data_IF_841085496097
#
_entry.id   IF_841085496097
#
_cell.length_a   1.000
_cell.length_b   1.000
_cell.length_c   1.000
_cell.angle_alpha   90.00
_cell.angle_beta   90.00
_cell.angle_gamma   90.00
#
_symmetry.space_group_name_H-M   'P 1'
#
loop_
_entity.id
_entity.type
_entity.pdbx_description
1 polymer ?
#
# COMPACT_ATOMS: atom_id res chain seq x y z
N UNK A 1 9.62 7.67 17.44
CA UNK A 1 10.53 7.49 16.34
C UNK A 1 10.16 8.55 15.42
N UNK A 2 10.47 10.22 15.17
CA UNK A 2 10.16 10.63 14.00
C UNK A 2 10.11 9.70 12.69
N UNK A 3 9.01 9.48 11.93
CA UNK A 3 8.60 8.90 10.89
C UNK A 3 9.22 10.42 9.89
N UNK A 4 10.10 10.05 9.08
CA UNK A 4 11.09 10.83 7.97
C UNK A 4 10.08 11.07 7.04
N UNK A 5 9.24 11.51 7.08
CA UNK A 5 8.04 11.67 5.88
C UNK A 5 8.34 11.47 4.38
N UNK A 6 8.45 10.74 4.46
CA UNK A 6 8.08 10.29 2.60
C UNK A 6 7.73 11.48 1.41
N UNK A 7 8.23 12.40 0.82
CA UNK A 7 7.52 12.64 -0.42
C UNK A 7 6.12 12.17 -0.82
N UNK A 8 5.47 12.84 -0.67
CA UNK A 8 4.58 12.00 -1.83
C UNK A 8 4.14 12.28 -3.02
N UNK A 9 5.03 13.24 -3.44
CA UNK A 9 5.29 13.28 -4.93
C UNK A 9 5.37 12.17 -5.82
N UNK A 10 6.41 11.12 -4.51
CA UNK A 10 6.84 9.90 -5.07
C UNK A 10 5.62 9.22 -5.98
N UNK A 11 4.41 9.20 -5.44
CA UNK A 11 2.96 8.67 -6.11
C UNK A 11 2.89 9.13 -7.18
N UNK A 12 3.91 10.24 -8.15
CA UNK A 12 3.03 10.24 -9.21
C UNK A 12 4.28 10.09 -10.11
N UNK A 13 4.68 8.82 -9.96
CA UNK A 13 6.16 8.20 -11.00
C UNK A 13 5.73 7.12 -11.13
N UNK A 14 5.32 6.80 -12.46
CA UNK A 14 4.80 5.17 -12.87
C UNK A 14 5.67 4.28 -13.12
N UNK A 15 7.09 5.18 -13.20
CA UNK A 15 8.43 4.16 -13.42
C UNK A 15 9.55 4.80 -11.70
N UNK A 16 9.71 3.62 -11.26
CA UNK A 16 10.96 4.07 -10.21
C UNK A 16 12.43 3.40 -10.89
N UNK A 17 13.40 4.39 -10.54
CA UNK A 17 14.87 3.42 -10.71
C UNK A 17 14.65 2.33 -9.28
N UNK A 18 15.80 1.09 -9.62
CA UNK A 18 16.00 0.49 -9.01
C UNK A 18 15.83 0.91 -7.13
N UNK A 19 16.72 1.44 -6.86
CA UNK A 19 17.35 1.90 -5.59
C UNK A 19 15.96 3.12 -5.02
N UNK A 20 15.58 3.40 -5.81
CA UNK A 20 14.61 4.58 -5.66
C UNK A 20 13.47 3.56 -4.95
N UNK A 21 13.16 2.60 -5.39
CA UNK A 21 12.00 1.55 -5.29
C UNK A 21 12.47 0.58 -3.67
N UNK A 22 13.67 0.44 -3.69
CA UNK A 22 14.38 -0.21 -2.56
C UNK A 22 13.97 0.95 -1.28
N UNK A 23 14.22 2.03 -1.32
CA UNK A 23 13.93 3.21 -0.34
C UNK A 23 12.70 3.31 0.17
N UNK A 24 11.96 3.14 -0.91
CA UNK A 24 10.08 4.13 -0.57
C UNK A 24 9.76 2.31 -0.12
N UNK A 25 10.42 0.82 -0.67
CA UNK A 25 9.45 -0.09 0.55
C UNK A 25 10.16 -0.20 1.12
N UNK A 26 11.44 0.24 1.90
CA UNK A 26 11.68 0.55 3.50
C UNK A 26 11.18 1.61 4.14
N UNK A 27 10.44 2.85 3.67
CA UNK A 27 9.77 3.98 4.32
C UNK A 27 10.98 4.94 4.14
N UNK A 28 11.89 4.96 3.17
CA UNK A 28 12.58 5.81 3.57
C UNK A 28 12.62 6.65 2.26
N UNK A 29 12.53 8.25 2.55
CA UNK A 29 12.60 9.27 1.05
C UNK A 29 13.88 8.95 0.05
N UNK A 30 13.87 8.21 -0.84
CA UNK A 30 14.63 8.05 -1.79
C UNK A 30 15.90 9.18 -2.23
N UNK A 31 15.69 10.64 -1.95
CA UNK A 31 16.42 11.65 -2.04
C UNK A 31 17.27 11.77 -0.24
N UNK A 32 17.41 10.97 0.21
CA UNK A 32 18.33 10.29 1.40
C UNK A 32 19.48 9.45 0.76
N UNK A 33 19.37 9.05 -0.44
CA UNK A 33 20.06 7.96 -0.55
C UNK A 33 20.37 8.28 -2.10
N UNK A 34 22.00 8.15 -2.61
CA UNK A 34 22.52 7.94 -4.27
C UNK A 34 22.92 6.55 -4.74
N UNK A 35 22.80 5.99 -5.48
CA UNK A 35 23.18 5.05 -6.36
C UNK A 35 25.01 5.70 -7.07
N UNK A 36 25.84 5.24 -6.58
CA UNK A 36 26.85 5.49 -7.27
C UNK A 36 27.98 4.47 -7.70
N UNK A 37 28.75 4.15 -8.79
CA UNK A 37 29.27 2.92 -8.89
C UNK A 37 28.29 1.48 -8.45
N UNK A 38 27.29 1.15 -8.70
CA UNK A 38 26.28 0.45 -8.57
C UNK A 38 26.03 0.36 -7.03
N UNK A 39 26.94 1.36 -6.26
CA UNK A 39 26.73 1.28 -4.13
C UNK A 39 25.88 2.19 -4.10
N UNK A 40 24.68 1.87 -3.08
CA UNK A 40 23.96 2.83 -2.49
C UNK A 40 25.05 3.24 -1.61
N UNK A 41 24.65 5.20 -1.89
CA UNK A 41 25.29 6.06 -0.65
C UNK A 41 24.63 6.58 0.79
N UNK A 42 24.72 6.52 1.66
CA UNK A 42 23.57 7.25 2.78
C UNK A 42 24.04 9.01 2.95
N UNK A 43 23.31 9.44 2.03
CA UNK A 43 23.25 11.38 1.65
C UNK A 43 23.49 11.42 3.13
N UNK A 44 24.48 12.60 3.50
CA UNK A 44 24.23 13.07 4.54
C UNK A 44 24.22 12.83 5.82
N UNK A 45 24.54 11.47 6.44
CA UNK A 45 24.04 9.80 6.96
C UNK A 45 22.68 10.41 7.87
N UNK A 46 21.75 10.49 6.55
CA UNK A 46 20.48 10.62 6.45
C UNK A 46 19.51 9.80 7.59
N UNK A 47 19.96 8.45 6.86
CA UNK A 47 19.65 6.79 7.70
C UNK A 47 20.31 6.43 8.77
N UNK A 48 19.88 5.53 9.73
CA UNK A 48 20.43 4.92 10.47
C UNK A 48 21.08 4.09 10.23
N UNK A 49 22.51 3.23 10.74
CA UNK A 49 22.59 1.76 9.90
C UNK A 49 21.70 1.00 9.97
N UNK A 50 20.85 0.61 10.76
CA UNK A 50 19.42 -0.23 10.35
C UNK A 50 18.84 0.02 9.15
N UNK A 51 18.42 0.92 8.79
CA UNK A 51 17.52 1.79 7.50
C UNK A 51 18.49 1.47 6.15
N UNK A 52 19.59 1.75 6.41
CA UNK A 52 20.90 1.87 5.25
C UNK A 52 20.61 0.31 4.97
N UNK A 53 20.82 -0.79 6.08
CA UNK A 53 21.46 -2.11 5.84
C UNK A 53 20.05 -2.56 5.35
N UNK A 54 19.12 -2.57 5.51
CA UNK A 54 17.64 -3.34 4.93
C UNK A 54 17.32 -2.76 3.70
N UNK A 55 17.98 -1.13 3.18
CA UNK A 55 18.06 -0.50 1.86
C UNK A 55 18.47 -1.73 1.02
N UNK A 56 20.00 -1.81 1.45
CA UNK A 56 21.23 -2.47 0.56
C UNK A 56 20.20 -3.91 0.36
N UNK A 57 19.77 -4.47 1.65
CA UNK A 57 19.15 -6.10 1.19
C UNK A 57 18.09 -5.87 0.30
N UNK A 58 17.10 -4.87 0.38
CA UNK A 58 16.17 -4.71 -0.53
C UNK A 58 16.45 -4.73 -2.01
N UNK A 59 17.46 -3.71 -2.22
CA UNK A 59 17.86 -3.63 -3.62
C UNK A 59 18.67 -4.86 -4.18
N UNK A 60 19.46 -5.58 -3.55
CA UNK A 60 20.03 -6.68 -3.64
C UNK A 60 18.87 -8.00 -4.59
N UNK A 61 17.58 -7.87 -3.40
CA UNK A 61 16.56 -8.59 -3.59
C UNK A 61 16.03 -8.18 -4.73
N UNK A 62 15.94 -6.89 -5.10
CA UNK A 62 15.34 -6.10 -6.73
C UNK A 62 16.08 -6.78 -7.43
N UNK A 63 17.07 -6.60 -7.54
CA UNK A 63 18.37 -7.16 -8.89
C UNK A 63 18.13 -8.43 -9.33
N UNK A 64 17.91 -9.48 -8.02
CA UNK A 64 18.28 -10.61 -8.04
C UNK A 64 16.68 -11.29 -8.66
N UNK A 65 15.53 -10.34 -8.53
CA UNK A 65 14.27 -10.80 -9.17
C UNK A 65 14.20 -10.17 -10.22
N UNK A 66 14.98 -9.13 -10.59
CA UNK A 66 14.87 -8.55 -12.23
C UNK A 66 15.93 -9.64 -13.34
N UNK A 67 16.87 -9.99 -12.16
CA UNK A 67 17.69 -11.12 -13.35
C UNK A 67 17.16 -12.39 -13.76
N UNK A 68 16.08 -12.95 -12.75
CA UNK A 68 15.44 -14.16 -12.62
C UNK A 68 14.18 -14.04 -13.09
N UNK A 69 13.72 -12.39 -13.75
CA UNK A 69 12.98 -12.62 -14.49
C UNK A 69 11.61 -12.94 -14.24
N UNK A 70 11.71 -12.82 -12.64
CA UNK A 70 10.33 -12.46 -11.15
C UNK A 70 9.79 -11.23 -11.21
N UNK A 71 10.45 -10.37 -11.90
CA UNK A 71 10.19 -8.87 -11.95
C UNK A 71 10.32 -8.18 -12.63
N UNK A 72 9.88 -7.51 -14.14
CA UNK A 72 9.68 -6.86 -14.78
C UNK A 72 10.56 -5.28 -14.69
N UNK A 73 11.24 -5.58 -15.61
CA UNK A 73 12.42 -3.88 -15.46
C UNK A 73 12.51 -4.09 -17.12
N UNK A 74 13.12 -2.12 -17.10
CA UNK A 74 13.61 -1.38 -18.26
C UNK A 74 14.84 -1.66 -18.05
N UNK A 75 15.55 -2.56 -18.76
CA UNK A 75 17.33 -2.68 -18.26
C UNK A 75 17.89 -1.82 -19.08
N UNK A 76 18.78 -0.97 -18.70
CA UNK A 76 19.36 -0.01 -19.35
C UNK A 76 20.99 -1.02 -19.45
N UNK A 77 21.62 -0.37 -20.30
CA UNK A 77 22.86 -0.41 -20.77
C UNK A 77 24.18 0.03 -21.25
N UNK A 78 24.91 0.55 -20.72
CA UNK A 78 26.03 1.31 -21.59
C UNK A 78 26.25 0.91 -22.40
N UNK A 79 26.46 2.06 -23.50
CA UNK A 79 26.99 0.91 -24.46
C UNK A 79 27.50 2.43 -25.41
N UNK A 80 28.14 1.81 -26.27
CA UNK A 80 29.61 2.83 -27.27
C UNK A 80 29.68 2.49 -28.87
N UNK A 81 29.59 3.20 -29.60
CA UNK A 81 30.17 2.94 -30.92
C UNK A 81 31.35 2.18 -31.32
N UNK A 82 31.49 1.46 -32.26
CA UNK A 82 32.38 0.47 -32.68
C UNK A 82 33.65 1.82 -33.00
N UNK A 83 33.35 2.92 -33.62
CA UNK A 83 34.22 3.71 -34.49
C UNK A 83 35.29 4.66 -32.97
N UNK A 84 35.11 3.70 -32.09
CA UNK A 84 35.54 4.48 -30.79
C UNK A 84 36.90 3.65 -29.87
N UNK A 85 36.56 2.33 -30.09
CA UNK A 85 37.53 1.55 -29.67
C UNK A 85 38.78 1.46 -30.44
N UNK A 86 39.81 1.82 -30.31
CA UNK A 86 41.11 2.06 -31.25
C UNK A 86 41.65 0.65 -30.22
N UNK A 87 41.59 0.52 -29.35
CA UNK A 87 42.25 -1.00 -28.59
C UNK A 87 41.38 -1.95 -28.15
N UNK A 88 41.51 -3.08 -28.64
CA UNK A 88 40.47 -4.10 -28.75
C UNK A 88 40.43 -5.32 -27.64
N UNK A 89 42.33 -5.03 -26.87
CA UNK A 89 42.02 -6.10 -25.91
C UNK A 89 41.87 -6.22 -24.72
N UNK A 90 41.22 -4.56 -23.93
CA UNK A 90 40.86 -4.70 -22.84
C UNK A 90 39.70 -4.86 -22.55
N UNK A 91 38.93 -4.51 -23.56
CA UNK A 91 37.21 -4.85 -23.82
C UNK A 91 36.32 -6.15 -23.68
N UNK A 92 37.48 -6.89 -23.84
CA UNK A 92 36.64 -8.33 -24.13
C UNK A 92 35.67 -8.83 -23.10
N UNK A 93 36.56 -8.93 -21.76
CA UNK A 93 35.14 -9.46 -20.89
C UNK A 93 34.28 -8.84 -20.13
N UNK A 94 34.27 -7.60 -20.55
CA UNK A 94 32.62 -7.10 -19.92
C UNK A 94 31.66 -6.46 -20.67
N UNK A 95 32.18 -6.28 -21.86
CA UNK A 95 31.06 -5.94 -23.32
C UNK A 95 30.83 -7.13 -24.20
N UNK A 96 29.52 -7.06 -24.63
CA UNK A 96 28.89 -7.55 -26.07
C UNK A 96 29.08 -7.10 -26.87
N UNK A 97 28.60 -7.32 -28.10
CA UNK A 97 28.66 -7.08 -29.46
C UNK A 97 27.90 -7.50 -29.94
N UNK A 98 26.62 -6.38 -30.64
CA UNK A 98 25.49 -6.59 -31.36
C UNK A 98 26.10 -5.58 -32.97
N UNK A 99 25.97 -6.30 -33.99
CA UNK A 99 25.98 -6.01 -35.44
C UNK A 99 24.58 -5.03 -35.22
N UNK A 100 24.40 -3.83 -35.69
CA UNK A 100 23.36 -3.08 -36.33
C UNK A 100 23.77 -1.85 -37.83
N UNK A 101 23.10 -3.05 -39.10
CA UNK A 101 23.31 -1.58 -40.31
C UNK A 101 24.92 -1.50 -40.98
N UNK A 102 25.43 -2.34 -40.32
CA UNK A 102 27.11 -2.28 -41.06
C UNK A 102 28.13 -1.56 -39.63
N UNK A 103 27.67 -0.94 -38.44
CA UNK A 103 28.29 -1.38 -37.32
C UNK A 103 27.75 -1.82 -36.15
N UNK A 104 29.14 -1.51 -35.51
CA UNK A 104 29.31 -2.75 -34.37
C UNK A 104 28.73 -1.57 -32.75
N UNK A 105 27.84 -2.45 -32.61
CA UNK A 105 27.45 -1.28 -30.89
C UNK A 105 28.31 -2.47 -29.59
N UNK A 106 29.08 -1.77 -29.20
CA UNK A 106 29.49 -2.63 -27.52
C UNK A 106 29.21 -2.09 -26.73
N UNK A 107 28.37 -3.11 -26.09
CA UNK A 107 27.61 -2.70 -24.36
C UNK A 107 28.18 -3.42 -23.23
N UNK A 108 27.92 -3.28 -22.35
CA UNK A 108 28.20 -3.43 -20.54
C UNK A 108 27.54 -4.77 -20.74
N UNK A 109 28.26 -6.08 -20.51
CA UNK A 109 27.43 -7.30 -20.29
C UNK A 109 26.38 -7.19 -19.12
N UNK A 110 27.16 -5.96 -17.82
CA UNK A 110 26.15 -5.74 -16.37
C UNK A 110 25.17 -4.68 -16.66
N UNK A 111 24.01 -4.64 -16.84
CA UNK A 111 23.03 -3.78 -16.40
C UNK A 111 23.87 -2.41 -15.70
N UNK A 112 23.43 -1.30 -16.20
CA UNK A 112 23.27 0.03 -15.58
C UNK A 112 22.24 0.06 -14.72
N UNK A 113 22.30 0.13 -13.16
CA UNK A 113 21.63 -0.12 -11.86
C UNK A 113 21.09 1.46 -11.25
N UNK A 114 21.95 2.37 -11.98
CA UNK A 114 21.72 3.82 -12.18
C UNK A 114 20.41 3.98 -13.03
N UNK A 115 20.73 3.46 -13.86
CA UNK A 115 19.65 4.24 -15.26
C UNK A 115 18.43 2.79 -14.99
N UNK A 116 18.48 1.70 -15.01
CA UNK A 116 17.56 0.80 -15.19
C UNK A 116 15.96 1.01 -14.20
N UNK A 117 15.00 1.04 -14.61
CA UNK A 117 13.99 0.88 -13.83
C UNK A 117 13.07 -0.17 -14.15
N UNK A 118 12.16 0.47 -12.82
CA UNK A 118 11.09 -0.51 -13.16
C UNK A 118 9.77 0.07 -12.56
N UNK A 119 8.56 -0.71 -13.70
CA UNK A 119 6.85 0.25 -13.11
C UNK A 119 6.60 -0.03 -12.02
N UNK A 120 5.91 1.01 -11.29
CA UNK A 120 5.46 1.05 -9.98
C UNK A 120 3.90 -0.26 -10.22
N UNK A 121 3.54 -0.84 -11.33
CA UNK A 121 2.64 -1.85 -11.38
C UNK A 121 3.26 -3.03 -10.94
N UNK A 122 4.08 -2.96 -11.66
CA UNK A 122 5.27 -4.47 -12.18
C UNK A 122 5.59 -4.77 -10.08
N UNK A 123 6.12 -3.91 -9.34
CA UNK A 123 6.32 -4.00 -8.16
C UNK A 123 5.51 -4.40 -7.19
N UNK A 124 4.38 -3.30 -7.55
CA UNK A 124 3.16 -3.99 -6.61
C UNK A 124 2.79 -5.03 -6.54
N UNK A 125 2.78 -6.07 -8.25
CA UNK A 125 2.34 -7.15 -8.05
C UNK A 125 3.81 -8.26 -7.79
N UNK A 126 4.88 -7.50 -7.59
CA UNK A 126 6.03 -8.43 -7.20
C UNK A 126 5.69 -8.63 -5.56
N UNK A 127 5.40 -7.37 -4.82
CA UNK A 127 5.11 -7.45 -3.28
C UNK A 127 4.28 -7.99 -3.03
N UNK A 128 3.09 -8.20 -3.91
CA UNK A 128 1.33 -8.87 -3.58
C UNK A 128 1.91 -10.25 -3.10
N UNK A 129 2.35 -10.54 -3.97
CA UNK A 129 3.25 -12.06 -4.39
C UNK A 129 4.25 -12.69 -3.62
N UNK A 130 4.76 -11.78 -3.21
CA UNK A 130 6.12 -11.80 -1.75
C UNK A 130 5.06 -12.04 -0.20
N UNK A 131 3.80 -11.55 -0.54
CA UNK A 131 3.05 -10.89 0.63
C UNK A 131 3.44 -9.68 1.52
N UNK A 132 4.49 -9.25 1.34
CA UNK A 132 4.85 -7.49 1.94
C UNK A 132 4.25 -6.79 1.02
N UNK A 133 3.42 -5.66 2.07
CA UNK A 133 2.67 -4.84 2.20
C UNK A 133 3.02 -3.40 2.34
N UNK A 134 4.29 -2.66 2.01
CA UNK A 134 4.93 -1.76 2.47
C UNK A 134 3.78 -0.23 2.40
N UNK A 135 3.90 0.67 3.78
CA UNK A 135 2.89 1.17 4.06
C UNK A 135 2.74 2.51 2.66
N UNK A 136 3.96 2.59 1.83
CA UNK A 136 3.50 3.94 1.27
C UNK A 136 3.37 3.47 -0.63
N UNK A 137 3.14 1.81 -0.57
CA UNK A 137 2.88 1.35 -1.81
C UNK A 137 1.42 0.95 -1.53
N UNK A 138 0.61 0.51 -0.60
CA UNK A 138 -0.57 0.12 -0.10
C UNK A 138 -0.79 0.57 1.22
N UNK A 139 -1.44 2.19 1.21
CA UNK A 139 -1.53 2.68 2.16
C UNK A 139 -3.01 2.24 2.34
N UNK A 140 -2.59 1.80 4.13
CA UNK A 140 -3.89 1.36 4.78
C UNK A 140 -4.80 2.48 5.18
N UNK A 141 -5.30 3.28 4.46
CA UNK A 141 -6.15 4.22 4.78
C UNK A 141 -7.55 3.38 4.67
N UNK A 142 -8.32 3.64 5.75
CA UNK A 142 -9.80 3.93 5.25
C UNK A 142 -10.28 4.40 4.46
N UNK A 143 -10.09 5.61 3.84
CA UNK A 143 -10.73 6.29 3.43
C UNK A 143 -10.75 6.43 1.94
N UNK A 144 -9.68 5.64 1.02
CA UNK A 144 -9.68 5.85 -0.31
C UNK A 144 -9.82 3.79 -0.63
N UNK A 145 -10.82 3.48 -0.99
CA UNK A 145 -10.86 2.29 -1.38
C UNK A 145 -11.68 2.30 -2.43
N UNK A 146 -10.74 1.79 -3.96
CA UNK A 146 -11.33 2.33 -4.93
C UNK A 146 -12.33 0.90 -5.26
N UNK A 147 -13.51 0.95 -5.44
CA UNK A 147 -14.70 0.45 -5.58
C UNK A 147 -14.48 -1.61 -6.12
N UNK A 148 -13.52 -1.58 -7.00
CA UNK A 148 -13.16 -3.17 -7.72
C UNK A 148 -12.74 -4.32 -6.18
N UNK A 149 -11.86 -3.66 -5.19
CA UNK A 149 -11.10 -4.10 -4.04
C UNK A 149 -12.47 -4.80 -2.53
N UNK A 150 -13.67 -4.00 -3.21
CA UNK A 150 -14.68 -3.71 -1.97
C UNK A 150 -15.36 -5.65 -1.42
N UNK A 151 -15.02 -6.54 -2.17
CA UNK A 151 -15.07 -7.76 -1.74
C UNK A 151 -14.88 -8.45 -0.64
N UNK A 152 -13.31 -8.01 -0.68
CA UNK A 152 -12.46 -8.96 0.24
C UNK A 152 -11.93 -8.05 1.28
N UNK A 153 -11.98 -6.49 1.07
CA UNK A 153 -11.62 -5.80 2.85
C UNK A 153 -12.21 -5.85 3.56
N UNK A 154 -13.23 -6.33 3.52
CA UNK A 154 -14.40 -6.05 4.79
C UNK A 154 -14.00 -7.34 5.88
N UNK A 155 -13.69 -6.55 7.45
CA UNK A 155 -12.93 -7.29 8.33
C UNK A 155 -14.03 -8.33 8.39
N UNK A 156 -13.70 -9.50 8.58
CA UNK A 156 -14.66 -10.79 8.54
C UNK A 156 -15.84 -10.92 9.11
N UNK A 157 -16.33 -10.15 10.23
CA UNK A 157 -16.95 -9.80 11.08
C UNK A 157 -18.32 -8.44 10.50
N UNK A 158 -17.81 -8.20 9.30
CA UNK A 158 -18.76 -8.25 8.58
C UNK A 158 -19.16 -8.67 7.36
N UNK A 159 -18.51 -9.62 6.74
CA UNK A 159 -18.65 -10.48 5.74
C UNK A 159 -19.98 -11.42 5.93
N UNK A 160 -20.97 -11.19 4.95
CA UNK A 160 -22.16 -11.50 5.27
C UNK A 160 -22.01 -13.35 4.85
N UNK A 161 -21.01 -13.54 3.92
CA UNK A 161 -20.75 -15.23 3.88
C UNK A 161 -19.81 -15.53 4.91
N UNK A 162 -19.31 -14.89 5.79
CA UNK A 162 -18.67 -15.38 6.84
C UNK A 162 -19.46 -16.48 8.01
N UNK A 163 -19.24 -17.82 8.24
CA UNK A 163 -19.84 -18.38 8.66
C UNK A 163 -20.05 -17.92 10.52
N UNK A 164 -19.46 -17.22 10.87
CA UNK A 164 -19.69 -16.64 11.96
C UNK A 164 -20.44 -15.17 12.01
N UNK A 165 -20.82 -14.86 10.66
CA UNK A 165 -21.19 -13.46 10.31
C UNK A 165 -22.68 -13.55 11.23
N UNK A 166 -22.44 -12.13 12.00
CA UNK A 166 -23.82 -11.51 12.73
C UNK A 166 -24.77 -10.48 12.35
N UNK A 167 -25.80 -10.67 11.98
CA UNK A 167 -26.58 -9.15 11.58
C UNK A 167 -26.81 -8.05 12.60
N UNK A 168 -26.78 -8.19 14.03
CA UNK A 168 -26.62 -7.69 15.07
C UNK A 168 -25.97 -6.98 15.31
N UNK A 169 -24.57 -7.84 14.70
CA UNK A 169 -23.15 -7.15 15.36
C UNK A 169 -23.08 -6.17 13.99
N UNK A 170 -22.88 -6.60 12.72
CA UNK A 170 -22.68 -5.86 11.42
C UNK A 170 -23.55 -4.33 11.49
N UNK A 171 -25.18 -4.50 11.65
CA UNK A 171 -25.61 -3.60 12.17
C UNK A 171 -25.44 -2.31 13.43
N UNK A 172 -24.51 -3.28 14.34
CA UNK A 172 -24.47 -2.05 15.42
C UNK A 172 -23.35 -1.44 14.95
N UNK A 173 -22.10 -2.15 14.49
CA UNK A 173 -20.91 -1.51 13.65
C UNK A 173 -21.38 -0.45 12.91
N UNK A 174 -21.71 -0.77 11.80
CA UNK A 174 -22.71 0.23 10.92
C UNK A 174 -23.13 1.07 11.71
N UNK A 175 -24.11 1.06 12.21
CA UNK A 175 -24.87 2.40 13.04
C UNK A 175 -23.69 3.29 13.80
N UNK A 176 -22.87 2.83 14.68
CA UNK A 176 -21.48 3.23 15.24
C UNK A 176 -21.05 4.41 14.65
N UNK A 177 -20.41 3.68 13.36
CA UNK A 177 -19.89 4.28 12.29
C UNK A 177 -20.42 5.49 11.56
N UNK A 178 -21.63 5.29 11.50
CA UNK A 178 -22.39 6.10 10.75
C UNK A 178 -23.02 7.49 11.58
N UNK A 179 -23.44 7.59 12.37
CA UNK A 179 -23.54 8.33 13.54
C UNK A 179 -22.66 8.94 14.30
N UNK A 180 -21.86 9.80 13.52
CA UNK A 180 -20.67 10.56 14.48
C UNK A 180 -21.01 11.64 15.00
N UNK A 181 -22.33 12.43 14.68
CA UNK A 181 -22.72 13.37 15.08
C UNK A 181 -24.65 13.49 15.70
N UNK A 182 -24.94 13.46 16.62
CA UNK A 182 -26.14 12.82 17.23
C UNK A 182 -26.65 13.95 17.39
N UNK A 183 -26.21 15.69 16.97
CA UNK A 183 -26.83 16.68 16.91
C UNK A 183 -28.00 16.84 18.29
N UNK A 184 -28.86 17.47 18.58
CA UNK A 184 -29.57 17.50 19.93
C UNK A 184 -30.08 16.25 20.55
N UNK A 185 -30.15 15.00 19.71
CA UNK A 185 -30.66 13.83 20.70
C UNK A 185 -29.65 13.10 21.31
N UNK A 186 -30.01 12.56 22.19
CA UNK A 186 -28.76 11.26 22.53
C UNK A 186 -28.34 10.58 21.53
N UNK A 187 -27.20 10.49 21.82
CA UNK A 187 -26.40 9.37 21.02
C UNK A 187 -27.46 8.04 20.42
N UNK A 188 -27.92 7.21 22.13
CA UNK A 188 -28.87 6.45 21.65
C UNK A 188 -29.83 6.28 21.08
N UNK A 189 -30.88 8.16 20.72
CA UNK A 189 -31.88 7.62 20.08
C UNK A 189 -31.25 7.79 18.75
N UNK A 190 -30.26 8.54 18.57
CA UNK A 190 -29.84 8.89 16.82
C UNK A 190 -29.44 7.54 16.14
N UNK A 191 -28.76 6.85 17.00
CA UNK A 191 -28.63 5.49 16.70
C UNK A 191 -29.96 4.65 16.83
N UNK A 192 -30.72 4.80 17.53
CA UNK A 192 -31.84 3.75 17.21
C UNK A 192 -32.88 4.25 15.97
N UNK A 193 -32.87 5.71 15.36
CA UNK A 193 -33.12 6.23 14.39
C UNK A 193 -32.37 5.66 12.84
N UNK A 194 -31.16 5.54 13.02
CA UNK A 194 -30.71 5.54 12.06
C UNK A 194 -30.29 3.78 11.94
N UNK A 195 -30.30 3.31 12.88
CA UNK A 195 -30.45 1.47 12.95
C UNK A 195 -32.08 1.23 12.23
N UNK A 196 -33.05 1.62 12.42
CA UNK A 196 -34.82 1.60 11.99
C UNK A 196 -34.33 1.77 10.56
N UNK A 197 -34.14 3.06 10.04
CA UNK A 197 -33.82 3.47 8.67
C UNK A 197 -33.21 2.43 7.92
N UNK A 198 -31.94 1.36 8.16
CA UNK A 198 -31.48 0.76 7.62
C UNK A 198 -31.71 -1.12 7.69
N UNK A 199 -32.66 -1.01 8.89
CA UNK A 199 -33.36 -2.53 9.10
C UNK A 199 -32.61 -3.93 7.79
N UNK A 200 -33.47 -3.14 6.67
CA UNK A 200 -33.25 -3.85 5.70
C UNK A 200 -31.90 -4.14 5.07
N UNK A 201 -31.19 -3.50 5.12
CA UNK A 201 -29.75 -3.54 5.01
C UNK A 201 -29.16 -4.79 5.32
N UNK A 202 -29.63 -5.04 6.65
CA UNK A 202 -28.58 -6.18 7.46
C UNK A 202 -29.36 -7.23 7.37
N UNK A 203 -30.88 -6.93 7.05
CA UNK A 203 -31.80 -8.44 7.01
C UNK A 203 -32.40 -8.57 8.79
N UNK A 204 -32.68 -7.52 9.15
CA UNK A 204 -33.54 -7.47 10.20
C UNK A 204 -34.57 -6.66 10.35
N UNK A 205 -35.63 -7.17 9.38
CA UNK A 205 -37.01 -7.02 9.55
C UNK A 205 -37.78 -8.21 9.95
N UNK A 206 -39.07 -7.86 10.18
CA UNK A 206 -39.89 -9.24 10.28
C UNK A 206 -40.51 -9.60 8.86
N UNK A 207 -40.97 -10.39 8.52
CA UNK A 207 -42.16 -10.47 7.62
C UNK A 207 -42.91 -9.45 6.87
N UNK A 208 -43.69 -8.82 7.47
CA UNK A 208 -44.42 -7.61 6.21
C UNK A 208 -43.23 -6.74 6.22
N UNK A 209 -41.61 -6.45 6.57
CA UNK A 209 -40.49 -5.61 6.00
C UNK A 209 -40.15 -4.52 7.01
N UNK A 210 -40.82 -4.77 8.30
CA UNK A 210 -40.97 -3.54 8.89
C UNK A 210 -39.18 -4.14 10.18
N UNK A 211 -38.93 -3.42 10.95
CA UNK A 211 -37.73 -3.34 11.51
C UNK A 211 -38.14 -3.97 13.05
N UNK A 212 -37.34 -5.18 13.19
CA UNK A 212 -37.45 -5.72 14.51
C UNK A 212 -37.21 -5.14 15.49
N UNK A 213 -37.91 -4.59 16.55
CA UNK A 213 -38.01 -3.40 17.61
C UNK A 213 -36.78 -3.93 18.58
N UNK A 214 -37.08 -5.06 18.70
CA UNK A 214 -36.09 -5.47 20.15
C UNK A 214 -34.59 -5.40 19.58
N UNK A 215 -34.34 -5.76 18.43
CA UNK A 215 -33.37 -6.32 17.63
C UNK A 215 -32.72 -4.40 17.96
N UNK A 216 -33.47 -3.60 17.27
CA UNK A 216 -32.71 -2.31 17.00
C UNK A 216 -32.58 -1.75 19.03
N UNK A 217 -33.04 -1.85 19.51
CA UNK A 217 -32.80 -1.25 20.96
C UNK A 217 -31.61 -2.13 21.60
N UNK A 218 -31.52 -3.26 21.50
CA UNK A 218 -30.55 -4.05 21.72
C UNK A 218 -29.12 -3.23 21.10
N UNK A 219 -28.76 -3.43 19.76
CA UNK A 219 -27.98 -2.88 18.51
C UNK A 219 -27.37 -1.49 19.65
N UNK A 220 -28.50 -0.04 19.58
CA UNK A 220 -28.60 1.19 19.89
C UNK A 220 -27.91 1.29 21.25
N UNK A 221 -27.93 0.35 22.34
CA UNK A 221 -27.51 0.10 23.78
C UNK A 221 -26.15 -0.19 23.67
N UNK A 222 -25.94 -1.32 22.44
CA UNK A 222 -24.23 -1.40 22.78
C UNK A 222 -23.31 -0.53 21.62
N UNK A 223 -24.06 0.00 20.96
CA UNK A 223 -23.39 1.34 19.96
C UNK A 223 -23.24 2.39 20.66
N UNK A 224 -23.68 2.41 21.79
CA UNK A 224 -24.01 4.20 22.78
C UNK A 224 -22.71 4.45 23.25
N UNK A 225 -21.90 5.33 22.72
CA UNK A 225 -20.51 5.50 23.06
C UNK A 225 -20.90 6.67 24.38
N UNK A 226 -21.84 7.12 24.37
CA UNK A 226 -22.27 8.10 25.78
C UNK A 226 -22.45 6.93 26.81
N UNK A 227 -21.53 7.21 28.01
CA UNK A 227 -21.45 6.13 29.00
C UNK A 227 -22.25 6.83 30.46
N UNK A 228 -22.65 7.57 30.02
CA UNK A 228 -23.63 8.50 31.17
C UNK A 228 -25.14 8.58 30.36
N UNK A 229 -25.61 6.97 30.24
CA UNK A 229 -27.10 7.18 29.50
C UNK A 229 -27.99 7.63 30.52
N UNK A 230 -28.87 8.70 29.69
CA UNK A 230 -29.88 8.67 30.08
C UNK A 230 -30.06 9.42 31.92
N UNK A 231 -30.64 10.92 31.70
CA UNK A 231 -30.78 12.11 32.50
C UNK A 231 -31.87 11.34 33.65
N UNK A 232 -30.90 10.88 34.99
CA UNK A 232 -31.58 10.50 36.24
C UNK A 232 -31.64 12.06 37.21
N UNK A 233 -32.50 13.06 36.48
CA UNK A 233 -32.87 14.28 37.37
C UNK A 233 -34.12 13.63 38.41
N UNK A 234 -33.28 12.81 39.80
CA UNK A 234 -33.81 12.88 40.90
C UNK A 234 -34.30 14.00 41.41
N UNK A 235 -35.36 14.16 41.05
CA UNK A 235 -36.37 14.87 42.07
C UNK A 235 -35.60 14.72 43.55
N UNK A 236 -35.55 15.79 44.36
CA UNK A 236 -34.91 15.70 45.90
C UNK A 236 -33.98 16.85 46.41
#
# INVERSE_FOLDING_TARGET
>A
MTLKKIDSSWLYFDTLKVWQAAALIEGCDPNFIELKDNEIINLEEKLTEKEFTCIKTIFSALIQSIKSGKLDATIIRDGRLGREFENYSDAVESWDVRKMSGERLFYKKSPNWEKTTISVDSLKKWLQKGQVKPEFFFPTNADNISPEIMQDNKPDYLNKNHPRYSRKLAATIGAWQAVTNPKKRSPKEALDIWLRAHAGDFGMTNAEGQPVEQAMKDCSKVANWNYHGGANRAEG
#
